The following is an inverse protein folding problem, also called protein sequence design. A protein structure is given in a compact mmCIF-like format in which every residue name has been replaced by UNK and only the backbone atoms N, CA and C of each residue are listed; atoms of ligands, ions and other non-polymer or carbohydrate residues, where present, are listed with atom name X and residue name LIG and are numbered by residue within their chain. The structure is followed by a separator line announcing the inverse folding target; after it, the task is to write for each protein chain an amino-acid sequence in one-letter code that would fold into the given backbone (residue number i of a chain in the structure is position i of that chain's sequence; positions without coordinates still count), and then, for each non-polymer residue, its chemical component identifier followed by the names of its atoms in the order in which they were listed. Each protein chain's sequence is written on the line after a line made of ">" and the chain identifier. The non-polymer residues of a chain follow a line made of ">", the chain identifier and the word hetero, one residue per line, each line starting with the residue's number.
data_IF_563074485735
#
_entry.id   IF_563074485735
#
_cell.length_a   1.000
_cell.length_b   1.000
_cell.length_c   1.000
_cell.angle_alpha   90.00
_cell.angle_beta   90.00
_cell.angle_gamma   90.00
#
_symmetry.space_group_name_H-M   'P 1'
#
loop_
_entity.id
_entity.type
_entity.pdbx_description
1 polymer ?
#
# COMPACT_ATOMS: atom_id res chain seq x y z
N UNK A 1 -33.05 13.82 -0.24
CA UNK A 1 -31.64 14.33 0.03
C UNK A 1 -30.68 13.54 -0.49
N UNK A 2 -29.78 14.53 -1.53
CA UNK A 2 -28.77 14.10 -2.51
C UNK A 2 -27.55 14.03 -2.05
N UNK A 3 -26.76 13.10 -2.55
CA UNK A 3 -25.54 13.19 -1.93
C UNK A 3 -24.74 14.55 -1.52
N UNK A 4 -24.74 15.30 -2.30
CA UNK A 4 -24.08 16.33 -2.03
C UNK A 4 -25.03 17.06 -1.24
N UNK A 5 -25.75 17.39 -0.88
CA UNK A 5 -26.78 18.08 0.56
C UNK A 5 -26.10 16.98 1.78
N UNK A 6 -26.22 15.67 1.64
CA UNK A 6 -25.43 14.95 2.85
C UNK A 6 -23.86 15.47 3.14
N UNK A 7 -23.54 15.55 2.04
CA UNK A 7 -21.86 15.70 2.13
C UNK A 7 -21.56 17.13 2.64
N UNK A 8 -22.12 17.88 2.35
CA UNK A 8 -22.76 19.59 3.21
C UNK A 8 -22.86 19.39 4.34
N UNK A 9 -23.65 19.00 4.51
CA UNK A 9 -24.23 18.30 6.04
C UNK A 9 -23.17 17.95 7.25
N UNK A 10 -22.17 16.88 6.64
CA UNK A 10 -21.19 16.34 7.57
C UNK A 10 -20.57 17.08 7.79
N UNK A 11 -19.95 17.95 6.32
CA UNK A 11 -18.87 19.05 6.64
C UNK A 11 -19.07 20.19 7.53
N UNK A 12 -20.17 20.73 7.97
CA UNK A 12 -21.31 21.62 8.71
C UNK A 12 -20.98 21.10 10.14
N UNK A 13 -21.26 19.73 9.97
CA UNK A 13 -21.27 19.06 11.68
C UNK A 13 -19.68 19.10 12.05
N UNK A 14 -18.93 18.60 11.09
CA UNK A 14 -17.37 18.38 11.62
C UNK A 14 -16.76 19.98 11.84
N UNK A 15 -17.24 20.90 11.35
CA UNK A 15 -16.65 22.14 11.46
C UNK A 15 -17.22 22.56 13.00
N UNK A 16 -18.32 22.22 13.30
CA UNK A 16 -18.56 22.88 14.36
C UNK A 16 -18.33 22.20 15.63
N UNK A 17 -17.98 20.89 15.21
CA UNK A 17 -17.76 19.90 16.83
C UNK A 17 -16.15 19.81 16.26
N UNK A 18 -15.00 19.94 15.52
CA UNK A 18 -13.66 19.82 15.48
C UNK A 18 -13.14 20.61 16.78
N UNK A 19 -12.31 20.55 17.63
CA UNK A 19 -11.33 21.03 18.35
C UNK A 19 -10.64 21.22 17.31
N UNK A 20 -9.72 22.43 17.61
CA UNK A 20 -8.49 22.92 17.17
C UNK A 20 -6.89 21.13 17.16
N UNK A 21 -6.29 22.03 16.26
CA UNK A 21 -5.05 21.34 16.34
C UNK A 21 -5.49 19.55 16.25
N UNK A 22 -6.21 19.12 14.95
CA UNK A 22 -6.51 17.82 14.98
C UNK A 22 -5.74 17.85 13.75
N UNK A 23 -5.20 16.33 13.69
CA UNK A 23 -4.18 15.79 12.72
C UNK A 23 -4.64 13.90 12.48
N UNK A 24 -5.50 13.97 11.62
CA UNK A 24 -5.47 12.60 11.24
C UNK A 24 -4.54 12.06 9.80
N UNK A 25 -4.18 10.90 10.32
CA UNK A 25 -3.67 10.03 8.69
C UNK A 25 -4.47 9.54 7.90
N UNK A 26 -4.84 9.18 6.74
CA UNK A 26 -5.26 8.04 6.22
C UNK A 26 -3.98 7.06 5.89
N UNK A 27 -4.43 5.54 5.55
CA UNK A 27 -3.21 4.90 5.85
C UNK A 27 -3.91 3.87 4.76
N UNK A 28 -4.35 4.28 3.52
CA UNK A 28 -5.25 3.44 2.57
C UNK A 28 -5.11 4.44 1.16
N UNK A 29 -4.24 3.88 -0.11
CA UNK A 29 -4.11 4.50 -1.23
C UNK A 29 -5.56 5.03 -2.02
N UNK A 30 -6.51 4.00 -1.69
CA UNK A 30 -8.17 4.35 -2.39
C UNK A 30 -8.89 5.21 -1.66
N UNK A 31 -8.62 5.83 0.38
CA UNK A 31 -8.13 6.85 0.73
C UNK A 31 -8.09 8.24 0.08
N UNK A 32 -6.77 7.93 -0.19
CA UNK A 32 -5.70 8.98 -1.03
C UNK A 32 -6.57 9.97 -2.42
N UNK A 33 -7.12 8.70 -3.13
CA UNK A 33 -7.64 9.18 -3.93
C UNK A 33 -9.44 9.32 -4.09
N UNK A 34 -9.94 8.93 -3.05
CA UNK A 34 -11.42 9.13 -2.62
C UNK A 34 -11.21 10.82 -1.96
N UNK A 35 -10.41 11.04 -1.21
CA UNK A 35 -10.08 12.30 -0.47
C UNK A 35 -9.92 13.17 -1.54
N UNK A 36 -8.65 13.12 -2.57
CA UNK A 36 -8.37 13.95 -3.85
C UNK A 36 -9.31 14.29 -4.68
N UNK A 37 -9.92 13.09 -5.08
CA UNK A 37 -11.56 12.95 -6.28
C UNK A 37 -12.37 13.91 -6.25
N UNK A 38 -12.99 13.83 -4.62
CA UNK A 38 -14.31 14.61 -4.21
C UNK A 38 -13.90 15.82 -3.55
N UNK A 39 -12.34 16.16 -3.06
CA UNK A 39 -12.18 17.81 -2.95
C UNK A 39 -12.08 17.45 -1.44
N UNK A 40 -12.45 16.42 -0.63
CA UNK A 40 -12.75 16.40 1.12
C UNK A 40 -11.67 17.33 1.84
N UNK A 41 -10.58 17.57 1.34
CA UNK A 41 -9.77 18.33 2.02
C UNK A 41 -10.30 20.02 2.13
N UNK A 42 -10.93 20.35 1.34
CA UNK A 42 -11.73 21.84 1.26
C UNK A 42 -12.95 21.65 2.30
N UNK A 43 -13.43 20.14 2.24
CA UNK A 43 -14.75 19.88 3.10
C UNK A 43 -14.44 20.40 4.86
N UNK A 44 -12.94 20.35 4.64
CA UNK A 44 -13.04 20.07 6.79
C UNK A 44 -12.21 21.58 6.71
N UNK A 45 -12.30 21.57 8.76
CA UNK A 45 -12.61 22.84 9.23
C UNK A 45 -10.70 22.82 8.72
N UNK A 46 -10.71 24.52 9.14
CA UNK A 46 -8.86 24.86 8.89
C UNK A 46 -8.49 24.42 10.11
N UNK A 47 -8.67 24.18 11.24
CA UNK A 47 -8.22 23.70 12.40
C UNK A 47 -8.22 21.96 12.30
N UNK A 48 -8.20 21.31 11.03
CA UNK A 48 -7.88 19.90 11.04
C UNK A 48 -7.25 19.59 9.67
N UNK A 49 -6.02 19.07 9.87
CA UNK A 49 -5.43 18.52 9.09
C UNK A 49 -5.67 17.19 8.41
N UNK A 50 -5.59 17.04 7.23
CA UNK A 50 -5.61 14.86 6.85
C UNK A 50 -4.52 15.01 6.04
N UNK A 51 -3.49 14.23 6.95
CA UNK A 51 -2.63 13.66 5.95
C UNK A 51 -2.41 12.18 5.36
N UNK A 52 -1.63 12.10 4.40
CA UNK A 52 -1.34 10.34 3.61
C UNK A 52 -0.48 9.80 4.44
N UNK A 53 -0.94 9.04 4.54
CA UNK A 53 0.17 7.53 5.30
C UNK A 53 0.45 7.26 4.29
N UNK A 54 1.25 5.74 4.93
CA UNK A 54 1.51 4.31 3.77
C UNK A 54 0.99 3.49 3.22
N UNK A 55 -0.14 4.09 3.19
CA UNK A 55 -1.28 3.39 2.58
C UNK A 55 -0.93 2.62 1.22
N UNK A 56 -0.24 2.81 0.40
CA UNK A 56 -0.14 2.54 -1.30
C UNK A 56 0.95 1.46 -1.43
N UNK A 57 0.75 0.23 -1.39
CA UNK A 57 1.84 -0.67 -1.20
C UNK A 57 2.86 -0.78 -2.63
N UNK A 58 2.54 0.12 -3.67
CA UNK A 58 4.04 0.55 -4.31
C UNK A 58 4.76 1.52 -4.24
N UNK A 59 3.97 2.18 -3.25
CA UNK A 59 4.13 3.95 -2.94
C UNK A 59 5.94 3.27 -1.81
N UNK A 60 5.44 2.25 -0.63
CA UNK A 60 5.98 2.14 0.51
C UNK A 60 7.14 0.83 -0.08
N UNK A 61 7.05 0.50 -1.40
CA UNK A 61 8.13 -0.97 -1.65
C UNK A 61 9.63 0.18 -2.14
N UNK A 62 10.71 -0.76 -1.46
CA UNK A 62 11.45 -0.30 -1.07
C UNK A 62 12.53 -0.54 -2.34
N UNK A 63 13.53 0.83 -2.88
CA UNK A 63 14.41 0.66 -3.89
C UNK A 63 15.43 -1.04 -4.04
N UNK A 64 15.64 -1.41 -3.13
CA UNK A 64 16.11 -2.27 -2.86
C UNK A 64 15.55 -3.78 -3.68
N UNK A 65 14.02 -3.64 -3.46
CA UNK A 65 12.71 -4.57 -3.65
C UNK A 65 12.53 -4.19 -5.15
N UNK A 66 12.86 -3.19 -5.60
CA UNK A 66 12.56 -3.12 -7.25
C UNK A 66 13.70 -3.31 -7.82
N UNK A 67 15.24 -3.12 -7.55
CA UNK A 67 16.63 -3.76 -8.01
C UNK A 67 16.18 -5.22 -8.52
N UNK A 68 15.56 -5.81 -7.02
CA UNK A 68 15.53 -7.46 -7.06
C UNK A 68 14.76 -7.90 -8.16
N UNK A 69 13.43 -6.79 -8.56
CA UNK A 69 12.30 -7.02 -9.63
C UNK A 69 13.12 -7.12 -11.05
N UNK A 70 13.90 -6.34 -10.97
CA UNK A 70 14.75 -5.72 -12.35
C UNK A 70 15.75 -6.80 -12.71
N UNK A 71 16.59 -7.54 -11.70
CA UNK A 71 17.33 -8.36 -11.58
C UNK A 71 17.31 -9.71 -12.12
N UNK A 72 15.89 -10.17 -11.29
CA UNK A 72 14.94 -11.09 -11.92
C UNK A 72 14.53 -10.86 -13.36
N UNK A 73 13.94 -9.75 -13.78
CA UNK A 73 13.27 -9.79 -14.90
C UNK A 73 14.56 -9.86 -16.20
N UNK A 74 15.87 -9.72 -15.88
CA UNK A 74 17.39 -10.10 -16.70
C UNK A 74 17.79 -10.77 -16.91
N UNK A 75 17.12 -12.37 -16.20
CA UNK A 75 17.67 -13.23 -16.41
C UNK A 75 16.94 -14.10 -17.61
N UNK A 76 17.43 -14.91 -18.30
CA UNK A 76 17.21 -15.04 -19.82
C UNK A 76 16.53 -16.51 -19.91
N UNK A 77 16.14 -16.65 -18.66
CA UNK A 77 15.25 -18.12 -18.28
C UNK A 77 13.98 -17.39 -17.85
N UNK A 78 13.87 -16.42 -16.99
CA UNK A 78 13.02 -15.84 -16.75
C UNK A 78 11.46 -15.58 -17.40
N UNK A 79 10.89 -15.35 -17.23
CA UNK A 79 9.65 -14.71 -17.29
C UNK A 79 8.81 -14.17 -15.69
N UNK A 80 9.24 -12.93 -16.08
CA UNK A 80 8.80 -12.04 -14.71
C UNK A 80 7.28 -11.40 -14.50
N UNK A 81 6.23 -12.18 -14.12
CA UNK A 81 5.03 -11.90 -14.17
C UNK A 81 4.49 -10.51 -13.34
N UNK A 82 3.78 -9.82 -13.17
CA UNK A 82 3.56 -8.97 -12.51
C UNK A 82 2.41 -7.98 -12.63
N UNK A 83 1.72 -7.12 -11.25
CA UNK A 83 1.28 -6.36 -12.18
C UNK A 83 1.27 -4.62 -12.46
N UNK A 84 0.39 -4.53 -13.19
CA UNK A 84 0.76 -2.98 -14.24
C UNK A 84 1.09 -2.06 -13.61
N UNK A 85 1.11 -1.57 -12.33
CA UNK A 85 1.51 -0.49 -11.53
C UNK A 85 2.93 -0.99 -11.79
N UNK A 86 3.64 -1.93 -11.13
CA UNK A 86 4.92 -2.05 -11.08
C UNK A 86 5.76 -1.50 -12.51
N UNK A 87 5.11 -1.76 -13.45
CA UNK A 87 5.88 -1.68 -14.86
C UNK A 87 6.87 -0.11 -14.69
N UNK A 88 6.14 0.88 -14.46
CA UNK A 88 6.69 1.97 -14.76
C UNK A 88 7.18 2.44 -13.43
N UNK A 89 7.13 1.81 -12.17
CA UNK A 89 7.73 2.51 -11.04
C UNK A 89 9.59 2.47 -11.46
N UNK A 90 10.20 3.33 -10.84
CA UNK A 90 11.53 3.83 -11.10
C UNK A 90 12.18 3.02 -10.19
N UNK A 91 13.41 1.98 -10.75
CA UNK A 91 14.45 1.39 -9.79
C UNK A 91 15.25 2.15 -9.59
N UNK A 92 16.36 1.72 -8.93
CA UNK A 92 17.74 2.51 -8.93
C UNK A 92 18.32 3.10 -10.55
N UNK A 93 18.20 2.54 -11.35
CA UNK A 93 18.80 2.97 -13.07
C UNK A 93 17.85 2.64 -13.77
N UNK A 94 16.77 2.02 -13.58
CA UNK A 94 15.93 1.38 -14.83
C UNK A 94 14.90 1.37 -14.09
N UNK A 95 13.78 0.81 -15.18
CA UNK A 95 12.19 0.46 -14.96
C UNK A 95 11.96 -0.59 -15.61
N UNK A 96 10.80 -2.17 -14.89
CA UNK A 96 10.50 -2.95 -15.89
C UNK A 96 10.00 -2.79 -17.35
N UNK A 97 9.46 -0.89 -17.28
CA UNK A 97 9.07 -0.85 -18.98
C UNK A 97 10.06 -0.78 -19.69
N UNK A 98 11.62 -0.24 -19.36
CA UNK A 98 12.87 -0.23 -20.33
C UNK A 98 13.03 -1.56 -20.46
N UNK A 99 13.18 -1.88 -19.55
CA UNK A 99 13.63 -3.63 -19.57
C UNK A 99 13.16 -4.30 -20.28
N UNK A 100 11.61 -4.32 -20.37
CA UNK A 100 10.85 -4.84 -21.49
C UNK A 100 11.22 -4.58 -22.59
N UNK A 101 11.54 -3.32 -22.89
CA UNK A 101 11.69 -2.69 -24.36
C UNK A 101 13.22 -3.49 -25.04
N UNK A 102 14.30 -3.48 -23.77
CA UNK A 102 15.33 -4.14 -23.78
C UNK A 102 15.75 -6.02 -24.46
N UNK A 103 14.20 -6.27 -24.16
CA UNK A 103 14.29 -7.62 -24.64
C UNK A 103 14.01 -8.51 -23.19
N UNK A 104 13.74 -7.91 -22.14
CA UNK A 104 13.18 -9.11 -21.10
C UNK A 104 11.99 -9.42 -21.22
N UNK A 105 11.68 -10.79 -21.18
CA UNK A 105 10.23 -11.28 -20.33
C UNK A 105 9.32 -10.97 -19.52
N UNK A 106 8.95 -9.29 -19.58
CA UNK A 106 8.43 -9.09 -18.51
C UNK A 106 6.57 -8.70 -18.83
N UNK A 107 5.57 -9.85 -18.03
CA UNK A 107 3.98 -9.82 -18.40
C UNK A 107 3.04 -9.32 -17.28
N UNK A 108 2.63 -8.21 -17.72
CA UNK A 108 1.46 -8.33 -16.99
C UNK A 108 0.32 -9.25 -16.52
N UNK A 109 0.04 -9.27 -15.46
CA UNK A 109 -1.14 -10.09 -15.32
C UNK A 109 -1.70 -9.57 -14.09
N UNK A 110 -3.25 -10.03 -14.46
CA UNK A 110 -4.36 -9.24 -13.27
C UNK A 110 -4.30 -10.35 -12.30
N UNK A 111 -4.17 -11.48 -12.25
CA UNK A 111 -4.38 -12.31 -11.38
C UNK A 111 -2.48 -13.07 -10.95
N UNK A 112 -2.08 -13.47 -9.64
CA UNK A 112 -1.07 -14.44 -9.28
C UNK A 112 -1.59 -15.44 -10.35
N UNK A 113 -3.08 -16.54 -10.53
CA UNK A 113 -3.31 -17.22 -10.86
C UNK A 113 -2.90 -17.05 -12.37
N UNK A 114 -3.37 -16.09 -12.86
CA UNK A 114 -2.67 -15.69 -14.33
C UNK A 114 -1.31 -16.13 -14.74
N UNK A 115 -0.13 -15.68 -13.68
CA UNK A 115 1.43 -16.33 -13.56
C UNK A 115 1.41 -17.77 -13.34
N UNK A 116 0.76 -18.47 -12.66
CA UNK A 116 0.50 -19.80 -12.71
C UNK A 116 -0.22 -20.25 -13.71
N UNK A 117 -0.61 -20.24 -14.82
CA UNK A 117 -1.58 -20.28 -15.74
C UNK A 117 -0.30 -20.52 -16.96
N UNK A 118 0.75 -19.09 -17.41
CA UNK A 118 1.64 -19.30 -17.68
C UNK A 118 3.05 -20.27 -17.79
N UNK A 119 3.14 -20.67 -16.22
CA UNK A 119 4.33 -21.24 -16.22
C UNK A 119 3.60 -23.15 -16.57
N UNK A 120 2.11 -22.83 -16.18
CA UNK A 120 2.06 -24.47 -16.85
C UNK A 120 1.89 -24.69 -18.23
N UNK A 121 1.74 -23.44 -19.14
CA UNK A 121 1.72 -23.59 -20.87
C UNK A 121 2.92 -23.55 -20.90
N UNK A 122 3.96 -23.00 -20.06
CA UNK A 122 5.75 -23.04 -20.46
C UNK A 122 6.43 -23.42 -19.70
N UNK A 123 6.64 -24.92 -19.99
CA UNK A 123 7.47 -25.60 -18.80
C UNK A 123 8.54 -25.25 -18.78
N UNK A 124 9.08 -24.98 -19.97
CA UNK A 124 10.83 -24.61 -20.14
C UNK A 124 10.95 -23.29 -19.46
N UNK A 125 10.35 -22.41 -18.82
CA UNK A 125 10.64 -21.23 -18.71
C UNK A 125 10.34 -20.98 -17.17
N UNK A 126 11.08 -19.97 -16.88
CA UNK A 126 10.85 -19.82 -15.17
C UNK A 126 10.02 -18.94 -14.64
N UNK A 127 9.21 -18.93 -14.71
CA UNK A 127 7.90 -18.21 -14.22
C UNK A 127 7.86 -17.22 -12.82
N UNK A 128 8.43 -16.06 -12.58
CA UNK A 128 8.45 -15.54 -11.45
C UNK A 128 7.47 -14.51 -11.14
N UNK A 129 6.60 -14.62 -10.14
CA UNK A 129 5.53 -13.52 -10.16
C UNK A 129 5.81 -12.87 -8.71
N UNK A 130 6.16 -11.08 -9.54
CA UNK A 130 6.61 -10.27 -8.42
C UNK A 130 5.46 -9.93 -7.12
N UNK A 131 5.12 -10.42 -6.27
CA UNK A 131 4.03 -10.22 -5.62
C UNK A 131 4.41 -9.17 -4.22
N UNK A 132 3.79 -8.35 -4.73
CA UNK A 132 3.86 -6.46 -4.23
C UNK A 132 1.95 -6.32 -3.85
N UNK A 133 1.98 -6.18 -2.13
CA UNK A 133 0.70 -5.38 -2.22
C UNK A 133 0.82 -5.62 -0.13
N UNK A 134 -0.60 -5.94 -0.19
CA UNK A 134 -0.41 -5.60 1.61
C UNK A 134 -1.53 -7.09 2.00
N UNK A 135 -2.27 -6.65 3.07
CA UNK A 135 -3.46 -8.43 3.40
C UNK A 135 -4.52 -8.70 2.24
N UNK A 136 -4.66 -7.49 1.52
CA UNK A 136 -5.46 -7.33 0.74
C UNK A 136 -5.12 -8.76 -0.55
N UNK A 137 -4.10 -8.78 -0.89
CA UNK A 137 -3.46 -9.81 -2.40
C UNK A 137 -3.23 -10.94 -1.82
N UNK A 138 -2.16 -10.68 -0.28
CA UNK A 138 -1.50 -11.67 -0.05
C UNK A 138 -2.31 -13.24 -0.14
N UNK A 139 -3.60 -13.10 0.10
CA UNK A 139 -4.39 -14.35 0.44
C UNK A 139 -4.46 -15.22 -0.95
N UNK A 140 -4.92 -14.02 -1.81
CA UNK A 140 -4.73 -14.78 -3.62
C UNK A 140 -3.56 -15.30 -4.41
N UNK A 141 -2.19 -14.62 -4.01
CA UNK A 141 -1.05 -15.23 -3.83
C UNK A 141 -0.57 -16.77 -3.09
N UNK A 142 -1.37 -16.62 -1.87
CA UNK A 142 -1.38 -18.05 -0.89
C UNK A 142 -1.98 -19.22 -2.01
N UNK A 143 -3.40 -18.72 -2.33
CA UNK A 143 -4.16 -19.88 -3.34
C UNK A 143 -3.15 -20.18 -4.49
N UNK A 144 -2.53 -19.34 -5.05
CA UNK A 144 -1.79 -19.43 -6.19
C UNK A 144 -0.78 -20.28 -5.90
N UNK A 145 -0.01 -19.91 -5.18
CA UNK A 145 0.99 -20.95 -4.75
C UNK A 145 0.58 -22.32 -4.12
N UNK A 146 -0.68 -22.13 -3.56
CA UNK A 146 -1.45 -23.70 -3.29
C UNK A 146 -1.27 -24.37 -4.28
N UNK A 147 -2.17 -24.02 -5.80
CA UNK A 147 -2.67 -24.14 -6.70
C UNK A 147 -1.10 -25.02 -8.30
N UNK A 148 -0.33 -24.11 -7.80
CA UNK A 148 0.81 -24.20 -8.10
C UNK A 148 1.48 -25.87 -8.38
N UNK A 149 1.11 -25.75 -7.11
CA UNK A 149 2.26 -26.78 -5.96
C UNK A 149 1.15 -28.12 -6.45
N UNK A 150 -0.02 -28.29 -6.20
CA UNK A 150 -0.87 -28.97 -6.23
C UNK A 150 -1.52 -29.56 -7.83
N UNK A 151 -0.70 -28.70 -8.92
CA UNK A 151 -0.60 -28.98 -10.62
C UNK A 151 0.68 -29.53 -10.75
N UNK A 152 1.64 -29.54 -9.45
CA UNK A 152 2.69 -30.14 -9.37
C UNK A 152 3.96 -28.86 -10.53
N UNK A 153 3.80 -27.93 -10.75
CA UNK A 153 4.43 -26.87 -11.40
C UNK A 153 5.83 -25.98 -10.75
N UNK A 154 6.65 -27.11 -10.92
CA UNK A 154 7.91 -26.71 -10.24
C UNK A 154 8.97 -25.48 -10.89
N UNK A 155 7.82 -24.87 -11.94
CA UNK A 155 8.72 -23.65 -12.60
C UNK A 155 8.00 -22.74 -11.92
N UNK A 156 7.15 -22.55 -11.02
CA UNK A 156 6.70 -21.36 -10.30
C UNK A 156 7.10 -20.61 -9.19
N UNK A 157 7.56 -19.79 -9.09
CA UNK A 157 8.38 -19.16 -7.90
C UNK A 157 7.44 -17.70 -7.80
N UNK A 158 7.80 -17.05 -6.49
CA UNK A 158 7.05 -15.94 -6.20
C UNK A 158 8.11 -15.66 -5.21
N UNK A 159 8.72 -14.17 -5.65
CA UNK A 159 9.12 -12.88 -4.95
C UNK A 159 7.80 -12.17 -4.07
N UNK A 160 7.93 -12.29 -2.97
CA UNK A 160 7.04 -11.73 -2.06
C UNK A 160 8.11 -10.50 -1.11
N UNK A 161 7.12 -8.94 -2.15
CA UNK A 161 7.33 -8.17 -1.38
C UNK A 161 6.52 -7.95 -0.82
N UNK A 162 5.53 -8.67 0.10
CA UNK A 162 4.36 -8.01 0.91
C UNK A 162 4.50 -7.55 2.41
N UNK A 163 3.87 -6.35 2.41
CA UNK A 163 3.85 -5.69 3.45
C UNK A 163 2.56 -5.87 4.20
N UNK A 164 2.83 -5.59 5.95
CA UNK A 164 1.21 -5.76 6.68
C UNK A 164 1.21 -4.42 7.17
N UNK A 165 -0.18 -4.55 7.16
CA UNK A 165 -0.36 -2.79 7.82
C UNK A 165 -0.29 -2.26 9.24
N UNK A 166 -0.25 -3.11 10.22
CA UNK A 166 -0.07 -2.67 11.24
C UNK A 166 0.95 -2.18 12.06
N UNK A 167 2.57 -3.13 11.62
CA UNK A 167 3.52 -2.26 12.15
C UNK A 167 4.14 -1.36 11.99
N UNK A 168 3.44 -0.53 10.49
CA UNK A 168 4.51 0.64 10.10
C UNK A 168 3.26 1.78 10.77
N UNK A 169 1.85 1.76 11.22
CA UNK A 169 1.63 2.28 11.93
C UNK A 169 1.96 2.58 13.47
N UNK A 170 2.98 1.44 14.28
CA UNK A 170 3.40 1.67 15.24
C UNK A 170 4.63 2.44 15.26
N UNK A 171 5.58 1.96 13.79
CA UNK A 171 6.55 2.80 13.37
C UNK A 171 6.55 4.35 13.50
N UNK A 172 5.23 4.50 12.80
CA UNK A 172 4.95 6.14 12.69
C UNK A 172 5.04 6.62 13.87
N UNK A 173 4.16 6.39 14.76
CA UNK A 173 4.06 6.65 16.19
C UNK A 173 5.23 6.84 17.28
N UNK A 174 6.32 5.89 17.13
CA UNK A 174 7.17 5.84 17.74
C UNK A 174 8.31 7.21 17.03
N UNK A 175 8.08 7.13 15.66
CA UNK A 175 9.62 8.38 15.17
C UNK A 175 8.83 9.54 15.50
N UNK A 176 7.53 9.81 15.94
CA UNK A 176 7.35 11.27 16.94
C UNK A 176 7.17 12.45 15.77
N UNK A 177 7.43 12.11 14.20
CA UNK A 177 7.69 13.20 13.54
C UNK A 177 6.63 13.98 13.27
N UNK A 178 5.48 13.66 13.15
CA UNK A 178 3.84 13.51 12.96
C UNK A 178 3.10 13.55 14.28
N UNK A 179 2.71 14.72 14.89
CA UNK A 179 1.57 14.65 15.95
C UNK A 179 0.18 13.80 15.31
N UNK A 180 0.02 12.75 15.28
CA UNK A 180 -1.24 11.76 14.94
C UNK A 180 -2.19 12.18 16.18
N UNK A 181 -3.04 12.38 15.94
CA UNK A 181 -4.56 12.48 16.64
C UNK A 181 -5.15 11.56 16.05
N UNK A 182 -5.43 10.67 15.24
CA UNK A 182 -6.13 9.31 14.40
C UNK A 182 -5.60 8.75 13.41
N UNK A 183 -6.39 7.71 13.22
CA UNK A 183 -6.04 7.16 11.83
C UNK A 183 -7.33 6.76 11.07
N UNK A 184 -7.73 7.23 10.02
CA UNK A 184 -8.52 6.49 8.98
C UNK A 184 -7.88 5.21 8.89
N UNK A 185 -8.68 4.25 9.10
CA UNK A 185 -7.82 2.95 8.79
C UNK A 185 -8.40 2.20 7.77
N UNK A 186 -7.47 1.43 6.85
CA UNK A 186 -7.48 0.83 5.43
C UNK A 186 -9.01 -0.16 5.69
N UNK A 187 -10.14 0.43 5.13
CA UNK A 187 -11.09 -0.66 4.62
C UNK A 187 -10.94 -2.16 4.24
N UNK A 188 -10.26 -2.20 3.14
CA UNK A 188 -10.28 -3.30 2.29
C UNK A 188 -9.11 -4.14 3.09
N UNK A 189 -7.90 -3.33 3.94
CA UNK A 189 -7.56 -4.63 4.86
C UNK A 189 -8.09 -5.56 5.69
N UNK A 190 -8.50 -4.06 6.38
CA UNK A 190 -9.95 -4.60 8.03
C UNK A 190 -10.77 -5.30 7.02
N UNK A 191 -11.28 -5.66 6.22
CA UNK A 191 -12.26 -7.11 5.54
C UNK A 191 -11.16 -8.09 5.61
N UNK A 192 -9.97 -8.23 5.24
CA UNK A 192 -9.00 -9.46 5.78
C UNK A 192 -9.14 -9.88 6.97
N UNK A 193 -8.05 -8.46 7.70
CA UNK A 193 -7.54 -8.83 9.13
C UNK A 193 -8.55 -8.54 9.93
N UNK A 194 -9.81 -7.69 10.18
CA UNK A 194 -10.55 -7.95 11.18
C UNK A 194 -10.09 -6.23 11.57
N UNK A 195 -10.22 -6.19 13.10
CA UNK A 195 -9.49 -4.50 13.64
C UNK A 195 -9.20 -5.09 14.89
N UNK A 196 -8.87 -6.31 15.46
CA UNK A 196 -8.41 -6.78 16.78
C UNK A 196 -6.49 -6.40 16.65
N UNK A 197 -6.15 -6.37 15.01
CA UNK A 197 -4.75 -6.13 15.19
C UNK A 197 -4.48 -4.50 15.03
N UNK A 198 -5.42 -3.17 15.41
CA UNK A 198 -5.10 -2.09 15.37
C UNK A 198 -5.70 -1.93 17.18
N UNK A 199 -6.05 -2.86 17.98
CA UNK A 199 -6.46 -2.25 19.23
C UNK A 199 -5.03 -1.50 20.11
N UNK A 200 -3.97 -2.36 19.57
CA UNK A 200 -2.94 -1.32 20.64
C UNK A 200 -2.47 0.29 20.47
N UNK A 201 -3.18 0.61 19.17
CA UNK A 201 -3.17 1.65 18.87
C UNK A 201 -3.69 2.82 19.64
N UNK A 202 -5.20 2.49 20.51
CA UNK A 202 -5.77 2.97 21.65
C UNK A 202 -5.25 2.51 23.07
N UNK A 203 -4.87 1.30 22.76
CA UNK A 203 -4.30 0.98 24.09
C UNK A 203 -3.09 0.98 24.67
N UNK A 204 -2.75 1.04 23.95
CA UNK A 204 -0.73 1.64 24.39
C UNK A 204 0.04 2.72 23.85
N UNK A 205 -0.96 3.67 22.74
CA UNK A 205 -0.57 5.15 22.42
C UNK A 205 -1.33 5.76 22.77
N UNK A 206 -2.55 5.67 23.49
CA UNK A 206 -3.80 6.81 23.22
C UNK A 206 -4.43 7.33 22.02
N UNK A 207 -4.18 7.11 20.81
CA UNK A 207 -4.13 6.99 19.44
C UNK A 207 -5.89 6.39 18.98
N UNK A 208 -6.68 7.08 18.42
CA UNK A 208 -7.77 6.96 17.98
C UNK A 208 -8.15 6.12 16.32
N UNK A 209 -8.70 5.25 16.07
CA UNK A 209 -8.62 4.57 14.74
C UNK A 209 -10.58 4.88 14.54
N UNK A 210 -10.31 4.82 13.22
CA UNK A 210 -11.67 4.33 12.52
C UNK A 210 -11.49 3.60 11.26
N UNK A 211 -11.80 2.40 11.30
CA UNK A 211 -11.76 1.82 10.08
C UNK A 211 -13.05 2.35 8.85
N UNK A 212 -12.54 2.81 7.93
CA UNK A 212 -13.43 3.78 6.77
C UNK A 212 -13.85 2.97 5.50
N UNK A 213 -14.62 3.60 5.01
CA UNK A 213 -15.27 3.00 3.64
C UNK A 213 -14.83 3.89 2.61
N UNK A 214 -15.36 3.61 1.53
CA UNK A 214 -14.59 4.82 0.33
C UNK A 214 -15.02 5.52 -0.44
N UNK A 215 -16.25 5.54 -0.26
CA UNK A 215 -17.39 7.10 -0.43
C UNK A 215 -17.24 7.75 0.25
N UNK A 216 -17.34 9.36 -0.59
CA UNK A 216 -17.06 10.73 0.19
C UNK A 216 -18.15 10.78 1.68
N UNK A 217 -18.92 10.58 1.64
CA UNK A 217 -19.99 10.12 3.04
C UNK A 217 -19.23 8.56 3.96
N UNK A 218 -18.80 7.83 3.53
CA UNK A 218 -17.96 7.17 4.77
C UNK A 218 -16.42 7.78 5.14
N UNK A 219 -15.66 8.51 4.34
CA UNK A 219 -14.62 9.18 4.87
C UNK A 219 -15.41 10.02 5.55
N UNK A 220 -16.02 11.01 5.55
CA UNK A 220 -16.15 12.76 6.27
C UNK A 220 -17.17 11.97 7.92
N UNK A 221 -18.24 10.97 8.03
CA UNK A 221 -18.38 10.10 8.54
C UNK A 221 -17.28 9.59 9.65
N UNK A 222 -16.26 8.99 8.75
CA UNK A 222 -15.47 8.07 9.75
C UNK A 222 -14.71 9.42 10.40
N UNK A 223 -14.20 10.36 9.99
CA UNK A 223 -13.38 11.24 10.68
C UNK A 223 -14.85 12.43 11.52
N UNK A 224 -15.58 12.19 11.45
CA UNK A 224 -17.25 12.66 12.61
C UNK A 224 -16.97 11.81 13.66
N UNK A 225 -16.54 10.44 13.22
CA UNK A 225 -16.62 8.84 14.74
C UNK A 225 -14.99 9.97 15.46
N UNK A 226 -13.69 10.06 14.43
CA UNK A 226 -12.43 10.37 15.50
C UNK A 226 -12.48 11.53 16.36
N UNK A 227 -13.24 12.71 15.40
CA UNK A 227 -13.73 13.51 16.40
C UNK A 227 -14.46 13.95 17.81
N UNK A 228 -15.09 12.77 17.67
CA UNK A 228 -16.30 12.88 18.79
C UNK A 228 -15.46 11.52 20.15
N UNK A 229 -15.03 10.90 19.46
CA UNK A 229 -14.18 9.99 20.40
C UNK A 229 -14.12 10.62 21.90
N UNK A 230 -13.82 10.65 22.96
CA UNK A 230 -13.46 10.97 24.09
C UNK A 230 -12.61 10.73 24.38
N UNK A 231 -12.65 9.09 24.16
CA UNK A 231 -11.57 8.08 24.80
C UNK A 231 -11.29 7.36 23.68
N UNK A 232 -9.42 7.22 23.48
CA UNK A 232 -9.28 6.24 21.68
C UNK A 232 -10.41 4.89 21.88
N UNK A 233 -10.59 4.68 21.21
CA UNK A 233 -10.99 3.58 20.62
C UNK A 233 -10.97 3.11 18.93
N UNK A 234 -10.96 1.57 18.78
CA UNK A 234 -11.08 1.29 17.24
C UNK A 234 -12.57 0.88 16.87
N UNK A 235 -13.17 1.92 16.18
CA UNK A 235 -14.57 1.83 15.30
C UNK A 235 -14.60 1.00 13.99
N UNK A 236 -15.83 0.51 13.50
CA UNK A 236 -16.18 0.37 12.17
C UNK A 236 -17.13 1.31 11.57
N UNK A 237 -16.34 2.05 10.55
CA UNK A 237 -17.39 2.91 10.09
C UNK A 237 -18.07 1.92 8.72
N UNK A 238 -17.11 1.17 8.43
CA UNK A 238 -17.69 0.18 7.17
C UNK A 238 -18.49 -1.05 7.52
N UNK A 239 -18.91 -1.11 8.26
CA UNK A 239 -19.68 -1.78 8.97
C UNK A 239 -20.53 -2.96 7.87
N UNK A 240 -20.72 -2.57 6.36
CA UNK A 240 -21.22 -3.43 5.44
C UNK A 240 -20.43 -4.16 4.74
N UNK A 241 -19.03 -4.20 5.26
CA UNK A 241 -17.96 -4.97 4.53
C UNK A 241 -16.83 -5.62 5.74
N UNK A 242 -16.98 -4.95 6.88
CA UNK A 242 -15.88 -5.29 7.60
C UNK A 242 -16.22 -5.68 8.61
N UNK A 243 -15.98 -6.84 9.15
CA UNK A 243 -16.22 -7.81 10.90
C UNK A 243 -15.23 -7.73 11.65
N UNK A 244 -15.12 -7.37 12.92
CA UNK A 244 -14.08 -7.67 13.94
C UNK A 244 -12.82 -8.81 13.51
N UNK A 245 -13.50 -9.48 13.35
CA UNK A 245 -12.84 -11.01 13.14
C UNK A 245 -12.51 -11.28 11.47
N UNK A 246 -12.42 -10.54 10.95
CA UNK A 246 -12.16 -10.42 9.48
C UNK A 246 -12.55 -11.37 9.01
N UNK A 247 -12.12 -11.81 7.56
CA UNK A 247 -12.16 -13.18 6.59
C UNK A 247 -11.25 -13.96 7.22
N UNK A 248 -11.34 -14.98 7.75
CA UNK A 248 -11.06 -15.87 8.76
C UNK A 248 -10.35 -17.27 7.69
N UNK A 249 -11.07 -17.28 6.67
CA UNK A 249 -10.56 -18.17 4.78
C UNK A 249 -9.28 -17.44 4.70
N UNK A 250 -9.20 -16.50 4.45
CA UNK A 250 -8.09 -15.61 3.54
C UNK A 250 -6.56 -15.23 4.87
N UNK A 251 -7.28 -15.06 6.42
CA UNK A 251 -6.36 -15.18 7.24
C UNK A 251 -5.88 -16.99 7.08
N UNK A 252 -6.30 -17.75 6.99
CA UNK A 252 -5.84 -19.24 7.54
C UNK A 252 -4.65 -19.40 5.72
N UNK A 253 -4.81 -18.86 4.22
CA UNK A 253 -4.10 -18.80 3.24
C UNK A 253 -2.99 -18.49 3.61
N UNK A 254 -3.09 -17.02 4.38
CA UNK A 254 -2.12 -16.77 4.69
C UNK A 254 -1.16 -17.01 5.43
N UNK A 255 -1.58 -18.00 6.43
CA UNK A 255 -0.73 -18.56 7.77
C UNK A 255 -0.11 -19.73 7.07
N UNK A 256 -0.96 -20.02 6.33
CA UNK A 256 -0.34 -21.28 5.73
C UNK A 256 0.89 -21.31 4.81
N UNK A 257 0.38 -20.25 4.28
CA UNK A 257 1.83 -20.05 2.91
C UNK A 257 3.29 -19.60 3.77
N UNK A 258 2.96 -17.94 4.13
CA UNK A 258 3.72 -16.84 4.71
C UNK A 258 3.75 -17.46 6.36
N UNK A 259 4.77 -16.59 6.99
CA UNK A 259 5.43 -16.49 7.74
C UNK A 259 5.39 -14.92 8.11
N UNK A 260 5.27 -14.52 9.41
CA UNK A 260 6.05 -12.57 9.42
C UNK A 260 7.49 -13.10 9.31
N UNK A 261 7.62 -11.44 8.57
CA UNK A 261 9.09 -11.38 7.96
C UNK A 261 9.42 -9.79 8.22
N UNK A 262 10.49 -9.39 8.89
CA UNK A 262 10.94 -8.20 8.83
C UNK A 262 10.87 -7.65 7.09
N UNK A 263 10.78 -6.03 7.11
CA UNK A 263 10.57 -5.67 5.85
C UNK A 263 11.21 -4.23 5.89
N UNK A 264 11.70 -3.58 4.64
CA UNK A 264 12.05 -2.76 4.25
C UNK A 264 11.08 -1.97 3.67
N UNK A 265 10.49 -0.60 4.64
CA UNK A 265 9.63 -0.05 4.10
C UNK A 265 10.36 1.88 3.39
N UNK A 266 10.19 1.74 2.26
CA UNK A 266 10.23 3.22 1.97
C UNK A 266 10.03 4.34 2.59
N UNK A 267 10.79 5.49 3.13
CA UNK A 267 10.88 6.24 4.19
C UNK A 267 10.97 5.91 5.78
N UNK A 268 10.48 4.78 6.04
CA UNK A 268 10.67 4.28 7.66
C UNK A 268 11.62 3.25 7.66
N UNK A 269 12.06 2.84 6.85
CA UNK A 269 13.75 1.78 6.95
C UNK A 269 12.70 0.03 7.02
N UNK A 270 13.94 -0.45 8.07
CA UNK A 270 13.58 -2.05 8.33
C UNK A 270 12.51 -1.97 9.57
N UNK A 271 11.19 -2.17 9.37
CA UNK A 271 10.07 -2.61 10.63
C UNK A 271 10.17 -4.42 10.34
N UNK A 272 10.21 -4.46 12.12
CA UNK A 272 10.18 -6.02 12.30
C UNK A 272 9.13 -6.29 12.30
N UNK A 273 9.10 -7.27 11.44
CA UNK A 273 7.52 -8.20 11.59
C UNK A 273 6.47 -7.75 10.73
N UNK A 274 6.89 -6.71 9.69
CA UNK A 274 6.10 -6.22 9.00
C UNK A 274 6.00 -6.56 7.10
N UNK A 275 6.72 -7.51 7.03
CA UNK A 275 6.49 -8.20 5.88
C UNK A 275 6.15 -9.60 5.94
N UNK A 276 6.07 -10.42 4.67
CA UNK A 276 5.49 -11.76 4.32
C UNK A 276 6.20 -12.40 3.90
N UNK A 277 7.30 -13.23 4.43
CA UNK A 277 7.63 -14.29 3.74
C UNK A 277 7.50 -16.04 4.18
N UNK A 278 7.34 -16.58 2.41
CA UNK A 278 7.24 -17.85 2.10
C UNK A 278 7.73 -18.55 3.27
N UNK A 279 7.10 -19.89 3.73
CA UNK A 279 7.71 -20.52 5.21
C UNK A 279 8.44 -21.37 4.40
N UNK A 280 9.16 -22.60 5.09
CA UNK A 280 9.85 -23.13 4.84
C UNK A 280 10.08 -24.19 3.86
N UNK A 281 8.51 -24.33 4.07
CA UNK A 281 8.05 -25.72 3.19
C UNK A 281 7.60 -25.12 1.69
N UNK A 282 7.89 -23.92 1.38
CA UNK A 282 7.53 -23.06 -0.41
C UNK A 282 9.05 -22.81 -0.04
N UNK A 283 10.05 -23.35 0.29
CA UNK A 283 11.07 -22.50 -0.22
C UNK A 283 11.60 -22.54 -1.54
N UNK A 284 11.31 -23.54 -1.70
CA UNK A 284 11.43 -24.28 -3.68
C UNK A 284 10.56 -23.26 -4.80
N UNK A 285 9.39 -22.47 -4.22
CA UNK A 285 8.71 -21.77 -4.32
C UNK A 285 9.07 -20.13 -4.45
N UNK A 286 10.23 -19.78 -3.43
CA UNK A 286 10.67 -18.46 -2.87
C UNK A 286 11.53 -17.69 -4.28
N UNK A 287 11.35 -17.04 -4.85
CA UNK A 287 12.23 -16.42 -5.73
C UNK A 287 13.84 -16.43 -5.76
N UNK A 288 14.02 -15.72 -4.61
CA UNK A 288 14.98 -15.14 -3.79
C UNK A 288 16.26 -16.41 -3.29
N UNK A 289 15.72 -17.36 -2.83
CA UNK A 289 16.14 -18.95 -3.00
C UNK A 289 16.85 -19.37 -4.06
N UNK A 290 16.05 -19.40 -5.38
CA UNK A 290 15.92 -20.55 -6.33
C UNK A 290 16.80 -19.80 -6.99
N UNK A 291 17.15 -18.05 -7.30
CA UNK A 291 18.13 -17.05 -7.96
C UNK A 291 18.50 -16.43 -6.88
N UNK A 292 20.05 -16.96 -7.08
CA UNK A 292 21.20 -15.88 -6.34
C UNK A 292 21.11 -14.34 -7.06
N UNK A 293 20.85 -13.57 -6.32
CA UNK A 293 20.59 -12.38 -7.30
C UNK A 293 22.51 -11.41 -6.44
N UNK A 294 23.37 -10.89 -6.95
CA UNK A 294 24.20 -10.03 -7.05
C UNK A 294 23.37 -8.44 -7.47
N UNK A 295 23.21 -7.62 -6.48
CA UNK A 295 23.00 -6.49 -6.23
C UNK A 295 23.88 -5.40 -6.11
N UNK A 296 23.83 -4.70 -6.65
CA UNK A 296 24.20 -3.12 -6.11
C UNK A 296 24.03 -2.42 -5.43
N UNK A 297 24.26 -1.45 -4.21
CA UNK A 297 23.30 -0.87 -3.12
C UNK A 297 22.50 0.07 -3.80
N UNK A 298 21.47 0.07 -3.78
CA UNK A 298 20.32 0.99 -3.90
C UNK A 298 20.24 2.17 -3.77
N UNK A 299 20.06 3.22 -5.34
CA UNK A 299 20.17 4.71 -5.51
C UNK A 299 18.51 5.19 -5.30
N UNK A 300 18.52 5.89 -4.22
CA UNK A 300 17.43 6.60 -3.92
C UNK A 300 17.12 7.93 -4.88
N UNK A 301 16.09 8.30 -5.73
CA UNK A 301 16.29 9.50 -6.24
C UNK A 301 16.49 10.48 -6.32
N UNK A 302 17.31 11.53 -6.03
CA UNK A 302 17.77 12.76 -5.45
C UNK A 302 16.71 13.72 -5.82
N UNK A 303 16.28 14.75 -4.58
CA UNK A 303 15.29 15.53 -3.95
C UNK A 303 14.33 15.12 -4.47
N UNK A 304 13.61 13.32 -3.99
CA UNK A 304 12.18 12.95 -3.94
C UNK A 304 12.29 13.06 -2.84
N UNK A 305 11.27 13.48 -2.20
CA UNK A 305 10.44 13.48 -1.09
C UNK A 305 9.04 12.41 -0.65
N UNK A 306 9.11 11.32 -1.69
CA UNK A 306 8.25 10.29 -1.20
C UNK A 306 7.98 10.38 0.21
N UNK A 307 9.55 9.59 0.62
CA UNK A 307 9.32 9.46 2.40
C UNK A 307 9.02 9.85 3.03
N UNK A 308 8.98 11.34 2.90
CA UNK A 308 8.57 12.50 3.68
C UNK A 308 7.01 12.41 3.80
N UNK A 309 6.43 12.25 2.51
CA UNK A 309 5.07 12.31 2.34
C UNK A 309 3.97 10.90 2.89
N UNK A 310 4.84 9.87 2.54
CA UNK A 310 4.39 8.54 3.56
C UNK A 310 4.60 8.80 4.73
N UNK A 311 5.54 9.84 5.47
CA UNK A 311 5.34 9.78 7.38
C UNK A 311 4.55 10.93 7.17
N UNK A 312 3.58 11.59 6.76
CA UNK A 312 2.72 12.73 6.41
C UNK A 312 3.55 14.01 7.48
N UNK A 313 4.87 14.12 6.61
CA UNK A 313 5.57 15.25 7.68
C UNK A 313 5.40 16.27 6.28
N UNK A 314 5.40 15.75 5.02
CA UNK A 314 5.18 16.77 3.96
C UNK A 314 4.12 16.53 3.09
N UNK A 315 3.64 17.86 2.24
CA UNK A 315 2.08 17.71 1.03
C UNK A 315 3.19 17.25 -0.10
N UNK A 316 2.68 16.69 -0.88
CA UNK A 316 3.05 16.48 -2.19
C UNK A 316 3.63 17.70 -2.72
N UNK A 317 2.72 18.99 -2.82
CA UNK A 317 2.83 20.06 -3.23
C UNK A 317 3.93 21.04 -3.06
N UNK A 318 4.34 20.47 -1.81
CA UNK A 318 5.62 21.16 -1.11
C UNK A 318 7.14 20.65 -1.83
N UNK A 319 7.17 19.28 -2.54
CA UNK A 319 8.46 18.94 -3.14
C UNK A 319 8.48 19.31 -4.58
N UNK A 320 10.03 19.86 -4.13
CA UNK A 320 10.33 20.53 -5.51
C UNK A 320 10.77 20.00 -6.92
N UNK A 321 10.55 18.80 -7.41
CA UNK A 321 9.95 17.96 -7.98
C UNK A 321 8.91 17.84 -8.35
N UNK A 322 7.72 18.03 -7.76
CA UNK A 322 6.40 17.98 -7.93
C UNK A 322 5.89 19.04 -9.20
N UNK A 323 5.13 18.03 -10.16
CA UNK A 323 4.87 18.71 -11.22
C UNK A 323 5.90 19.52 -11.87
N UNK A 324 7.11 19.69 -11.82
CA UNK A 324 8.24 20.14 -12.44
C UNK A 324 8.93 18.95 -12.94
N UNK A 325 9.78 18.12 -12.69
CA UNK A 325 10.43 17.17 -13.23
C UNK A 325 9.64 15.76 -12.73
N UNK A 326 9.00 15.82 -11.89
CA UNK A 326 7.98 14.46 -11.65
C UNK A 326 6.50 14.75 -11.62
N UNK A 327 5.81 13.93 -12.58
CA UNK A 327 4.92 14.17 -13.55
C UNK A 327 4.49 12.56 -13.65
N UNK A 328 3.13 12.18 -13.53
CA UNK A 328 2.27 10.61 -14.09
C UNK A 328 3.09 10.30 -15.48
N UNK A 329 3.31 11.29 -16.10
CA UNK A 329 4.19 10.80 -17.76
C UNK A 329 5.94 10.58 -17.18
N UNK A 330 6.50 11.03 -16.58
CA UNK A 330 7.45 10.80 -16.06
C UNK A 330 8.44 10.98 -14.47
N UNK A 331 7.53 10.18 -13.66
CA UNK A 331 7.33 10.16 -12.48
C UNK A 331 9.19 9.82 -11.94
N UNK A 332 9.38 10.53 -11.00
CA UNK A 332 10.64 10.67 -10.40
C UNK A 332 10.50 9.15 -9.53
N UNK A 333 9.38 8.86 -8.62
CA UNK A 333 9.43 8.58 -7.01
C UNK A 333 7.87 7.61 -7.39
N UNK A 334 7.75 6.60 -6.71
CA UNK A 334 6.97 5.81 -6.62
C UNK A 334 5.43 6.16 -6.28
N UNK A 335 5.59 7.67 -5.49
CA UNK A 335 4.00 7.35 -5.46
C UNK A 335 3.47 8.72 -6.26
N UNK A 336 4.19 8.74 -7.22
CA UNK A 336 3.70 9.29 -8.54
C UNK A 336 3.30 8.36 -9.44
N UNK A 337 3.71 7.17 -9.76
CA UNK A 337 3.32 6.55 -10.29
C UNK A 337 1.86 5.71 -10.25
N UNK A 338 1.45 5.29 -9.62
CA UNK A 338 0.62 4.39 -8.45
C UNK A 338 -0.62 5.53 -8.08
N UNK A 339 -1.94 5.11 -8.67
CA UNK A 339 -2.94 5.78 -9.08
C UNK A 339 -3.19 6.29 -7.59
N UNK A 340 -3.02 5.28 -6.60
CA UNK A 340 -3.27 5.16 -4.95
C UNK A 340 -1.99 6.51 -4.60
N UNK A 341 -0.80 6.32 -4.99
CA UNK A 341 -0.04 7.07 -4.47
C UNK A 341 -0.33 8.71 -4.06
N UNK A 342 -0.40 9.16 -3.29
CA UNK A 342 -0.33 10.51 -2.79
C UNK A 342 -0.21 12.08 -3.51
N UNK A 343 1.46 11.62 -4.71
CA UNK A 343 1.72 12.82 -5.28
C UNK A 343 0.79 12.77 -6.44
N UNK A 344 0.47 11.43 -6.94
CA UNK A 344 -0.23 11.42 -8.61
C UNK A 344 -1.47 11.37 -8.08
N UNK A 345 -2.30 11.14 -6.87
CA UNK A 345 -3.54 11.82 -6.58
C UNK A 345 -3.70 13.32 -6.72
N UNK A 346 -2.58 14.10 -5.90
CA UNK A 346 -2.77 15.28 -5.53
C UNK A 346 -2.63 15.78 -7.36
N UNK A 347 -1.65 15.40 -8.00
CA UNK A 347 -1.32 15.75 -9.54
C UNK A 347 -2.66 15.71 -10.18
N UNK A 348 -3.24 14.64 -9.94
CA UNK A 348 -4.31 14.38 -10.78
C UNK A 348 -5.73 15.35 -10.98
N UNK A 349 -5.89 15.54 -9.20
CA UNK A 349 -7.06 16.77 -8.85
C UNK A 349 -6.85 18.06 -8.28
N UNK A 350 -5.68 18.35 -8.94
CA UNK A 350 -4.80 19.84 -8.39
C UNK A 350 -6.07 21.17 -8.38
N UNK A 351 -6.62 20.75 -9.53
CA UNK A 351 -7.62 21.88 -9.94
C UNK A 351 -8.77 21.90 -9.28
N UNK A 352 -8.87 20.78 -8.53
CA UNK A 352 -10.23 21.06 -7.59
C UNK A 352 -9.66 21.49 -6.00
N UNK A 353 -8.54 21.97 -5.63
CA UNK A 353 -7.80 22.32 -4.88
C UNK A 353 -7.57 24.22 -4.79
N UNK A 354 -7.55 24.74 -5.91
CA UNK A 354 -7.46 25.55 -6.28
C UNK A 354 -8.72 26.65 -6.31
#
# INVERSE_FOLDING_TARGET
>A
MTQADELRRLAAVLRAEARPDLTYMEVCGTHTMSIARYGLRELLPDSMRLVSGPGCPVCVTAMADLDRVVALARLPQVTLATFGDLIRVPASRTTLAAERAAGADVRVVYSARDAVQIAADEPAREVVFAGIGFETTAPTIAASLLEARARGLANFSVLSMHKTMPSPLKALLELGETSISGFLLPGHVSVITGTACYEFLARDYGVAGVVAGFEPHDVLRALLRLVRQTTPAIEIEYGRAVRPEGNVVARRLMEQVFAPSDADWRGLGVIPGSGLALRPEYAESDALLRFPLELEPPLEPAGCRCGEVLRGVTDPADCALFGARCTPEDPVGACMVSSEGACAARYRYRGLDD
#
